data_IF_381632175921
#
_entry.id   IF_381632175921
#
_cell.length_a   1.000
_cell.length_b   1.000
_cell.length_c   1.000
_cell.angle_alpha   90.00
_cell.angle_beta   90.00
_cell.angle_gamma   90.00
#
_symmetry.space_group_name_H-M   'P 1'
#
loop_
_entity.id
_entity.type
_entity.pdbx_description
1 polymer ?
#
# COMPACT_ATOMS: atom_id res chain seq x y z
N UNK A 1 -10.36 -16.20 6.17
CA UNK A 1 -9.53 -15.46 4.28
C UNK A 1 -8.55 -14.44 4.33
N UNK A 2 -7.52 -13.92 4.23
CA UNK A 2 -7.44 -12.61 3.89
C UNK A 2 -7.21 -12.64 2.26
N UNK A 3 -8.81 -12.35 2.01
CA UNK A 3 -8.43 -12.30 0.48
C UNK A 3 -7.74 -10.79 0.27
N UNK A 4 -6.24 -10.88 -0.75
CA UNK A 4 -5.14 -10.04 -1.30
C UNK A 4 -6.30 -9.03 -1.72
N UNK A 5 -6.40 -7.87 -0.87
CA UNK A 5 -7.31 -6.72 -1.75
C UNK A 5 -6.10 -6.47 -3.26
N UNK A 6 -7.32 -6.08 -3.85
CA UNK A 6 -6.71 -5.65 -5.36
C UNK A 6 -6.51 -3.74 -5.02
N UNK A 7 -5.41 -3.86 -5.88
CA UNK A 7 -4.69 -2.17 -5.77
C UNK A 7 -6.40 -1.44 -6.10
N UNK A 8 -7.12 -1.56 -6.99
CA UNK A 8 -8.70 -0.94 -6.37
C UNK A 8 -9.13 -0.75 -5.37
N UNK A 9 -9.27 -1.47 -4.83
CA UNK A 9 -9.62 -2.19 -3.56
C UNK A 9 -8.97 -1.55 -2.64
N UNK A 10 -7.43 -1.33 -2.56
CA UNK A 10 -6.64 -0.58 -1.67
C UNK A 10 -6.97 1.07 -1.53
N UNK A 11 -7.15 1.17 -2.96
CA UNK A 11 -7.73 2.90 -3.30
C UNK A 11 -8.51 3.10 -2.37
N UNK A 12 -9.79 2.58 -2.74
CA UNK A 12 -10.88 2.81 -2.32
C UNK A 12 -11.01 2.59 -1.22
N UNK A 13 -10.25 1.58 0.03
CA UNK A 13 -9.98 1.21 0.95
C UNK A 13 -8.99 2.56 1.61
N UNK A 14 -8.45 3.55 0.92
CA UNK A 14 -7.79 5.05 1.19
C UNK A 14 -8.57 5.60 1.06
N UNK A 15 -9.39 5.76 0.05
CA UNK A 15 -10.71 6.57 0.24
C UNK A 15 -11.78 6.71 1.09
N UNK A 16 -12.10 5.26 1.43
CA UNK A 16 -13.05 5.43 2.56
C UNK A 16 -12.78 5.61 3.76
N UNK A 17 -11.16 5.51 4.52
CA UNK A 17 -10.50 6.71 5.38
C UNK A 17 -10.23 7.61 5.25
N UNK A 18 -10.56 8.60 4.12
CA UNK A 18 -10.53 9.98 4.18
C UNK A 18 -9.06 10.30 3.82
N UNK A 19 -8.34 9.00 3.42
CA UNK A 19 -6.99 9.42 3.39
C UNK A 19 -6.12 9.61 1.85
N UNK A 20 -5.66 10.29 1.84
CA UNK A 20 -4.83 10.67 0.09
C UNK A 20 -3.77 9.16 0.11
N UNK A 21 -3.14 8.83 -1.05
CA UNK A 21 -2.00 8.26 -1.04
C UNK A 21 -0.93 9.09 -0.75
N UNK A 22 -0.50 10.32 -1.14
CA UNK A 22 0.33 11.34 -0.54
C UNK A 22 0.40 11.52 0.88
N UNK A 23 -1.05 11.83 1.82
CA UNK A 23 -1.05 11.73 2.96
C UNK A 23 -0.51 10.19 3.82
N UNK A 24 -1.14 9.14 3.38
CA UNK A 24 -0.64 8.19 3.35
C UNK A 24 0.87 7.73 3.38
N UNK A 25 1.37 7.98 2.36
CA UNK A 25 3.04 8.12 2.33
C UNK A 25 3.78 8.89 2.71
N UNK A 26 3.49 10.31 3.56
CA UNK A 26 3.52 11.13 4.41
C UNK A 26 3.83 10.18 5.73
N UNK A 27 2.72 9.84 5.99
CA UNK A 27 2.42 9.69 7.66
C UNK A 27 3.61 8.13 7.48
N UNK A 28 3.85 7.39 6.77
CA UNK A 28 4.00 6.49 6.59
C UNK A 28 5.79 6.16 5.92
N UNK A 29 6.43 7.21 5.98
CA UNK A 29 7.41 7.96 5.34
C UNK A 29 8.21 7.09 3.93
N UNK A 30 6.98 6.78 3.88
CA UNK A 30 7.22 6.08 2.06
C UNK A 30 6.92 6.87 0.79
N UNK A 31 7.81 6.56 -0.77
CA UNK A 31 7.65 6.96 -1.76
C UNK A 31 6.38 7.11 -1.92
N UNK A 32 5.06 8.22 -2.66
CA UNK A 32 4.30 8.16 -3.17
C UNK A 32 3.96 7.54 -4.83
N UNK A 33 5.51 7.83 -5.44
CA UNK A 33 5.47 7.36 -6.68
C UNK A 33 5.76 5.59 -6.64
N UNK A 34 6.34 4.91 -5.60
CA UNK A 34 6.38 3.80 -5.19
C UNK A 34 4.75 3.13 -4.71
N UNK A 35 4.15 3.92 -3.98
CA UNK A 35 3.01 3.62 -3.78
C UNK A 35 2.14 3.57 -5.18
N UNK A 36 2.19 4.62 -6.09
CA UNK A 36 1.30 4.15 -7.42
C UNK A 36 1.58 3.31 -8.08
N UNK A 37 3.14 3.07 -7.92
CA UNK A 37 3.42 2.17 -8.97
C UNK A 37 2.88 0.15 -8.60
N UNK A 38 3.18 0.49 -7.16
CA UNK A 38 2.43 -1.12 -6.09
C UNK A 38 0.48 -0.86 -7.01
N UNK A 39 -0.22 0.14 -6.53
CA UNK A 39 -1.60 0.17 -7.09
C UNK A 39 -2.01 -0.10 -8.26
N UNK A 40 -0.73 0.46 -9.46
CA UNK A 40 -0.89 0.24 -10.91
C UNK A 40 -0.63 -1.18 -11.28
N UNK A 41 0.47 -1.89 -10.00
CA UNK A 41 1.02 -3.63 -10.84
C UNK A 41 1.77 -3.44 -10.83
N UNK A 42 2.88 -2.55 -11.06
CA UNK A 42 4.07 -2.41 -11.78
C UNK A 42 5.34 -2.51 -11.25
N UNK A 43 4.73 -2.65 -9.72
CA UNK A 43 5.72 -3.51 -8.47
C UNK A 43 5.38 -4.12 -7.68
N UNK A 44 5.74 -5.46 -7.58
CA UNK A 44 4.94 -6.78 -6.94
C UNK A 44 4.97 -6.42 -5.35
N UNK A 45 6.26 -5.46 -4.47
CA UNK A 45 6.03 -5.26 -3.46
C UNK A 45 6.61 -6.17 -2.61
N UNK A 46 8.13 -6.81 -2.88
CA UNK A 46 8.60 -7.91 -2.00
C UNK A 46 9.34 -7.61 -0.69
N UNK A 47 9.73 -6.41 -0.92
CA UNK A 47 10.79 -5.86 0.43
C UNK A 47 11.17 -4.58 0.13
N UNK A 48 11.25 -4.01 0.97
CA UNK A 48 11.67 -2.68 1.78
C UNK A 48 10.71 -1.51 1.81
N UNK A 49 10.41 -0.45 1.31
CA UNK A 49 9.25 0.52 1.35
C UNK A 49 8.12 0.16 0.60
N UNK A 50 8.20 -0.79 -0.82
CA UNK A 50 7.08 -1.51 -1.28
C UNK A 50 6.37 -2.44 -0.60
N UNK A 51 7.68 -3.03 0.06
CA UNK A 51 6.82 -4.54 1.25
C UNK A 51 5.87 -3.46 2.27
N UNK A 52 6.34 -2.64 2.61
CA UNK A 52 5.77 -1.73 3.95
C UNK A 52 4.75 -1.23 3.05
N UNK A 53 4.39 -0.59 1.93
CA UNK A 53 3.29 -0.37 1.36
C UNK A 53 2.51 -1.15 0.99
N UNK A 54 2.87 -2.44 0.24
CA UNK A 54 1.79 -3.50 0.30
C UNK A 54 1.04 -4.58 1.51
N UNK A 55 1.70 -3.99 2.66
CA UNK A 55 1.00 -4.80 3.61
C UNK A 55 0.47 -3.82 4.69
N UNK A 56 0.41 -2.65 4.60
CA UNK A 56 -0.16 -1.24 4.91
C UNK A 56 -1.64 -1.39 4.31
N UNK A 57 -1.78 -1.38 2.67
CA UNK A 57 -2.87 -1.39 2.06
C UNK A 57 -3.13 -2.34 2.39
N UNK A 58 -3.16 -3.40 3.24
CA UNK A 58 -3.66 -4.70 2.64
C UNK A 58 -3.80 -5.52 1.39
N UNK A 59 -2.66 -5.12 0.71
CA UNK A 59 -2.41 -5.94 -0.38
C UNK A 59 -1.67 -7.13 -0.92
N UNK A 60 -0.92 -7.56 0.55
CA UNK A 60 -0.52 -8.64 0.98
C UNK A 60 -0.59 -9.07 2.59
N UNK A 61 -0.83 -9.97 2.69
CA UNK A 61 -0.19 -10.23 4.28
C UNK A 61 1.21 -10.25 4.84
N UNK A 62 1.44 -9.88 5.70
CA UNK A 62 2.90 -9.38 5.67
C UNK A 62 2.98 -8.51 7.10
N UNK A 63 4.40 -8.84 7.44
CA UNK A 63 5.04 -8.77 8.94
C UNK A 63 5.46 -7.10 8.85
N UNK A 64 5.25 -6.12 9.12
CA UNK A 64 6.13 -4.73 9.20
C UNK A 64 6.76 -4.44 10.81
N UNK A 65 8.09 -4.97 11.09
CA UNK A 65 8.55 -5.05 11.96
C UNK A 65 8.84 -3.25 12.22
N UNK A 66 8.46 -2.98 13.42
CA UNK A 66 9.00 -1.41 13.50
C UNK A 66 10.12 -1.07 14.04
#
# INVERSE_FOLDING_TARGET
>A
MPATVTPEQAREALDRRGMSIAEFSRKHGLNKNLVSDLLNGRIKGRRGEAHRAAVLLGIKDGVIEQ
#
